data_IF_745704622167
#
_entry.id   IF_745704622167
#
_cell.length_a   1.000
_cell.length_b   1.000
_cell.length_c   1.000
_cell.angle_alpha   90.00
_cell.angle_beta   90.00
_cell.angle_gamma   90.00
#
_symmetry.space_group_name_H-M   'P 1'
#
loop_
_entity.id
_entity.type
_entity.pdbx_description
1 polymer ?
#
# COMPACT_ATOMS: atom_id res chain seq x y z
N UNK A 1 10.61 -15.97 -10.00
CA UNK A 1 9.24 -15.46 -10.39
C UNK A 1 9.18 -15.34 -11.99
N UNK A 2 9.70 -14.54 -12.70
CA UNK A 2 9.86 -14.06 -13.86
C UNK A 2 9.83 -15.91 -15.00
N UNK A 3 10.45 -16.45 -14.52
CA UNK A 3 10.87 -17.59 -15.30
C UNK A 3 9.32 -18.20 -15.59
N UNK A 4 8.51 -17.96 -14.77
CA UNK A 4 7.38 -18.53 -15.02
C UNK A 4 5.97 -18.50 -16.19
N UNK A 5 7.14 -16.40 -16.54
CA UNK A 5 6.27 -15.92 -17.63
C UNK A 5 7.06 -15.98 -18.82
N UNK A 6 8.62 -16.56 -19.20
CA UNK A 6 9.06 -17.01 -20.14
C UNK A 6 8.60 -17.14 -21.37
N UNK A 7 7.15 -18.30 -21.28
CA UNK A 7 6.36 -18.69 -22.36
C UNK A 7 5.74 -17.61 -22.98
N UNK A 8 5.52 -16.54 -22.47
CA UNK A 8 4.80 -15.34 -22.65
C UNK A 8 5.58 -13.98 -22.90
N UNK A 9 7.20 -13.99 -22.22
CA UNK A 9 7.76 -12.64 -22.81
C UNK A 9 7.98 -12.49 -23.90
N UNK A 10 7.92 -13.48 -24.91
CA UNK A 10 8.48 -12.87 -26.31
C UNK A 10 6.97 -12.42 -27.33
N UNK A 11 6.05 -12.51 -26.55
CA UNK A 11 4.52 -11.68 -27.05
C UNK A 11 4.20 -10.53 -26.31
N UNK A 12 5.07 -10.13 -25.53
CA UNK A 12 5.14 -8.88 -24.52
C UNK A 12 5.98 -7.79 -25.55
N UNK A 13 5.43 -6.55 -26.01
CA UNK A 13 6.20 -4.90 -26.55
C UNK A 13 6.53 -4.43 -25.43
N UNK A 14 7.82 -4.50 -24.69
CA UNK A 14 8.31 -3.31 -23.53
C UNK A 14 8.56 -2.23 -24.01
N UNK A 15 8.71 -1.63 -25.73
CA UNK A 15 9.17 -0.34 -25.65
C UNK A 15 8.58 0.81 -25.22
N UNK A 16 7.44 0.04 -24.57
CA UNK A 16 7.36 1.55 -23.65
C UNK A 16 7.83 1.94 -22.60
N UNK A 17 8.82 1.18 -22.16
CA UNK A 17 9.84 1.40 -20.60
C UNK A 17 10.73 1.70 -20.78
N UNK A 18 11.24 1.85 -22.29
CA UNK A 18 12.59 2.24 -22.44
C UNK A 18 12.70 3.78 -22.01
N UNK A 19 13.73 3.85 -21.18
CA UNK A 19 14.36 5.61 -20.28
C UNK A 19 13.85 6.44 -21.67
N UNK A 20 13.29 7.13 -21.19
CA UNK A 20 13.55 8.68 -22.18
C UNK A 20 14.40 8.96 -21.68
N UNK A 21 15.75 9.61 -23.04
CA UNK A 21 16.34 10.40 -22.45
C UNK A 21 16.59 11.76 -21.87
N UNK A 22 16.89 11.78 -21.03
CA UNK A 22 17.34 13.38 -20.27
C UNK A 22 16.88 14.54 -21.39
N UNK A 23 15.70 14.98 -20.96
CA UNK A 23 15.63 16.53 -21.66
C UNK A 23 16.75 17.00 -21.39
N UNK A 24 17.38 17.33 -22.33
CA UNK A 24 18.44 18.36 -22.29
C UNK A 24 18.13 19.67 -22.02
N UNK A 25 18.47 20.36 -20.82
CA UNK A 25 18.02 21.51 -20.08
C UNK A 25 18.50 22.44 -22.22
N UNK A 26 17.06 23.86 -21.63
CA UNK A 26 16.82 24.51 -22.48
C UNK A 26 17.99 25.49 -22.10
N UNK A 27 19.12 26.69 -22.95
CA UNK A 27 20.13 27.16 -22.66
C UNK A 27 19.38 28.58 -21.72
N UNK A 28 19.14 28.86 -20.79
CA UNK A 28 19.12 30.21 -20.41
C UNK A 28 20.04 30.76 -20.70
N UNK A 29 20.21 31.99 -20.98
CA UNK A 29 21.31 32.90 -21.26
C UNK A 29 21.74 33.62 -19.88
N UNK A 30 22.93 33.53 -19.62
CA UNK A 30 24.02 34.50 -18.59
C UNK A 30 23.08 36.04 -17.89
N UNK A 31 23.24 36.21 -16.89
CA UNK A 31 23.70 37.34 -16.40
C UNK A 31 24.06 37.08 -14.79
N UNK A 32 25.35 37.12 -14.13
CA UNK A 32 25.41 36.56 -12.90
C UNK A 32 25.86 37.63 -11.63
N UNK A 33 26.07 37.12 -10.44
CA UNK A 33 26.65 37.85 -9.69
C UNK A 33 27.06 36.71 -8.40
N UNK A 34 28.43 36.59 -8.01
CA UNK A 34 28.73 35.98 -7.41
C UNK A 34 28.16 36.22 -5.93
N UNK A 35 28.08 35.08 -5.33
CA UNK A 35 28.93 35.30 -3.45
C UNK A 35 28.54 33.64 -3.40
N UNK A 36 29.73 33.31 -2.79
CA UNK A 36 30.35 32.19 -2.09
C UNK A 36 29.45 31.76 -0.72
N UNK A 37 28.84 30.94 -0.63
CA UNK A 37 28.57 30.32 1.16
C UNK A 37 28.35 29.31 1.24
N UNK A 38 29.27 28.18 1.97
CA UNK A 38 28.97 26.86 2.36
C UNK A 38 28.20 25.92 2.47
N UNK A 39 28.31 25.41 1.37
CA UNK A 39 27.30 23.85 1.36
C UNK A 39 27.26 22.88 2.62
N UNK A 40 25.62 22.97 2.81
CA UNK A 40 25.37 21.87 3.67
C UNK A 40 24.75 21.21 2.85
N UNK A 41 25.48 19.79 2.91
CA UNK A 41 24.70 18.87 1.91
C UNK A 41 23.22 18.50 2.38
N UNK A 42 22.26 19.33 1.66
CA UNK A 42 20.98 19.36 1.86
C UNK A 42 20.62 18.08 0.37
N UNK A 43 20.50 16.57 1.21
CA UNK A 43 20.04 16.06 0.03
C UNK A 43 18.78 16.58 -0.41
N UNK A 44 19.23 16.51 -1.64
CA UNK A 44 18.12 16.87 -2.91
C UNK A 44 16.73 15.78 -2.70
N UNK A 45 15.86 15.97 -2.84
CA UNK A 45 14.36 14.91 -2.66
C UNK A 45 14.83 14.10 -3.90
N UNK A 46 14.43 13.05 -3.68
CA UNK A 46 14.97 11.60 -4.71
C UNK A 46 14.18 11.99 -5.99
N UNK A 47 14.73 12.20 -7.31
CA UNK A 47 13.81 12.32 -8.03
C UNK A 47 12.63 11.16 -8.02
N UNK A 48 11.03 11.86 -8.82
CA UNK A 48 10.32 11.40 -8.81
C UNK A 48 10.27 10.17 -9.25
N UNK A 49 10.31 9.13 -8.62
CA UNK A 49 10.49 7.60 -9.61
C UNK A 49 9.10 7.48 -10.50
N UNK A 50 9.24 6.85 -11.10
CA UNK A 50 7.46 6.68 -12.36
C UNK A 50 7.12 5.39 -11.61
N UNK A 51 5.93 5.69 -11.76
CA UNK A 51 4.44 5.22 -11.57
C UNK A 51 3.66 4.26 -12.28
N UNK A 52 3.87 2.78 -12.55
CA UNK A 52 3.14 2.03 -13.41
C UNK A 52 2.13 1.75 -13.13
N UNK A 53 1.22 1.78 -14.11
CA UNK A 53 -0.56 0.96 -14.08
C UNK A 53 -0.23 -0.26 -15.30
N UNK A 54 -0.86 -0.88 -14.96
CA UNK A 54 -1.08 -2.17 -15.44
C UNK A 54 -2.21 -2.38 -15.71
N UNK A 55 -2.85 -2.30 -17.43
CA UNK A 55 -4.07 -3.12 -17.33
C UNK A 55 -3.84 -3.94 -18.79
N UNK A 56 -4.52 -4.99 -17.93
CA UNK A 56 -3.73 -6.38 -18.67
C UNK A 56 -5.16 -6.80 -19.05
N UNK A 57 -5.22 -7.91 -19.52
CA UNK A 57 -6.64 -9.12 -19.38
C UNK A 57 -6.88 -9.75 -18.63
N UNK A 58 -7.66 -10.68 -18.87
CA UNK A 58 -8.25 -11.17 -17.57
C UNK A 58 -7.21 -12.42 -16.94
N UNK A 59 -7.05 -13.52 -18.02
CA UNK A 59 -6.11 -14.01 -17.37
C UNK A 59 -4.71 -13.50 -17.73
N UNK A 60 -4.19 -12.35 -18.02
CA UNK A 60 -2.97 -12.11 -17.48
C UNK A 60 -2.98 -11.65 -16.20
N UNK A 61 -4.00 -10.64 -15.62
CA UNK A 61 -3.98 -10.46 -14.38
C UNK A 61 -4.27 -12.12 -13.43
N UNK A 62 -3.99 -12.97 -14.07
CA UNK A 62 -3.60 -13.81 -12.95
C UNK A 62 -1.85 -14.48 -12.82
N UNK A 63 -1.26 -13.82 -13.51
CA UNK A 63 0.09 -13.85 -13.19
C UNK A 63 0.63 -12.97 -12.37
N UNK A 64 2.12 -13.46 -12.11
CA UNK A 64 2.39 -12.61 -11.08
C UNK A 64 3.15 -11.71 -12.31
N UNK A 65 2.72 -10.39 -12.78
CA UNK A 65 3.26 -9.32 -13.62
C UNK A 65 4.15 -8.65 -13.27
N UNK A 66 4.09 -8.39 -12.25
CA UNK A 66 5.28 -7.58 -11.20
C UNK A 66 6.44 -8.05 -11.05
N UNK A 67 6.87 -9.49 -11.19
CA UNK A 67 7.29 -10.16 -11.13
C UNK A 67 8.55 -10.08 -12.87
N UNK A 68 8.36 -9.64 -13.54
CA UNK A 68 9.09 -8.56 -14.70
C UNK A 68 9.97 -7.94 -14.31
N UNK A 69 11.54 -8.59 -14.84
CA UNK A 69 12.88 -7.69 -14.58
C UNK A 69 12.61 -6.47 -14.66
N UNK A 70 11.71 -5.68 -16.08
CA UNK A 70 11.64 -4.55 -16.28
C UNK A 70 10.67 -3.76 -15.70
N UNK A 71 10.01 -4.63 -14.54
CA UNK A 71 9.34 -3.92 -13.52
C UNK A 71 10.26 -3.81 -12.62
N UNK A 72 11.17 -4.02 -12.26
CA UNK A 72 12.02 -4.23 -11.06
C UNK A 72 13.68 -2.80 -11.44
N UNK A 73 13.32 -2.42 -12.25
CA UNK A 73 14.60 -1.13 -13.14
C UNK A 73 14.66 0.17 -12.07
N UNK A 74 15.54 0.67 -12.02
CA UNK A 74 16.44 1.61 -11.52
C UNK A 74 15.39 3.02 -12.15
N UNK A 75 14.53 3.38 -11.28
CA UNK A 75 14.13 4.59 -11.63
C UNK A 75 12.14 4.35 -11.07
N UNK A 76 11.49 3.17 -11.34
CA UNK A 76 10.54 2.69 -11.58
C UNK A 76 10.18 2.91 -9.59
N UNK A 77 9.48 3.06 -9.11
CA UNK A 77 8.90 3.42 -8.03
C UNK A 77 7.54 2.49 -7.66
N UNK A 78 7.07 2.36 -8.31
CA UNK A 78 5.53 1.86 -7.82
C UNK A 78 4.79 1.18 -9.37
N UNK A 79 4.19 0.06 -8.87
CA UNK A 79 3.31 -0.70 -9.72
C UNK A 79 2.24 -1.14 -9.20
N UNK A 80 1.25 -0.50 -9.99
CA UNK A 80 -0.23 -1.43 -9.55
C UNK A 80 -0.68 -1.88 -11.19
N UNK A 81 -2.05 -2.26 -10.66
CA UNK A 81 -3.11 -2.70 -12.02
C UNK A 81 -3.99 -2.12 -11.69
N UNK A 82 -4.89 -2.06 -12.86
CA UNK A 82 -6.48 -1.41 -12.70
C UNK A 82 -7.14 -2.64 -13.85
N UNK A 83 -8.18 -2.40 -13.85
CA UNK A 83 -9.53 -3.02 -15.04
C UNK A 83 -9.84 -2.54 -16.38
N UNK A 84 -9.51 -0.97 -15.88
CA UNK A 84 -10.24 -0.07 -17.06
C UNK A 84 -9.54 1.23 -17.18
N UNK A 85 -9.05 1.97 -18.29
CA UNK A 85 -9.23 3.52 -17.83
C UNK A 85 -10.44 4.12 -17.37
N UNK A 86 -11.41 3.51 -17.81
CA UNK A 86 -12.44 4.67 -17.01
C UNK A 86 -12.69 4.39 -15.58
N UNK A 87 -12.62 2.86 -14.72
CA UNK A 87 -12.50 2.86 -13.71
C UNK A 87 -11.22 3.69 -12.77
N UNK A 88 -10.08 3.49 -13.65
CA UNK A 88 -8.94 4.16 -13.40
C UNK A 88 -9.37 5.89 -13.28
N UNK A 89 -9.68 6.20 -14.49
CA UNK A 89 -10.04 7.85 -14.31
C UNK A 89 -11.33 8.46 -13.13
N UNK A 90 -12.08 7.36 -13.31
CA UNK A 90 -13.37 7.56 -12.33
C UNK A 90 -12.75 7.92 -10.74
N UNK A 91 -11.86 6.95 -10.28
CA UNK A 91 -11.16 7.21 -9.12
C UNK A 91 -10.22 8.69 -8.78
N UNK A 92 -9.41 8.73 -9.86
CA UNK A 92 -8.50 9.77 -9.73
C UNK A 92 -9.58 11.10 -9.62
N UNK A 93 -10.69 10.99 -10.88
CA UNK A 93 -11.33 12.33 -10.67
C UNK A 93 -12.02 12.64 -9.23
N UNK A 94 -12.12 11.83 -8.52
CA UNK A 94 -13.17 11.56 -7.29
C UNK A 94 -12.44 12.25 -6.42
N UNK A 95 -11.25 11.54 -6.12
CA UNK A 95 -10.05 12.13 -5.18
C UNK A 95 -9.52 13.34 -5.37
N UNK A 96 -9.30 13.70 -6.67
CA UNK A 96 -9.23 15.24 -7.10
C UNK A 96 -9.76 15.94 -6.89
N UNK A 97 -11.17 15.53 -6.85
CA UNK A 97 -12.46 16.45 -6.22
C UNK A 97 -12.28 17.09 -5.15
N UNK A 98 -12.12 15.99 -4.21
CA UNK A 98 -11.78 15.60 -2.59
C UNK A 98 -10.79 16.37 -2.28
N UNK A 99 -9.27 16.82 -2.77
CA UNK A 99 -8.15 17.56 -2.48
C UNK A 99 -8.53 18.84 -2.42
N UNK A 100 -9.43 18.94 -3.38
CA UNK A 100 -9.79 20.37 -3.64
C UNK A 100 -10.81 21.01 -2.58
N UNK A 101 -11.72 19.94 -2.02
CA UNK A 101 -12.27 20.58 -1.36
C UNK A 101 -11.95 20.64 0.04
N UNK A 102 -11.14 19.98 0.44
CA UNK A 102 -9.88 19.90 1.69
C UNK A 102 -8.69 21.30 2.10
N UNK A 103 -8.20 21.61 0.40
CA UNK A 103 -8.00 23.09 0.42
C UNK A 103 -8.71 23.96 0.86
N UNK A 104 -9.75 23.76 0.44
CA UNK A 104 -10.85 25.07 0.41
C UNK A 104 -10.89 25.44 1.99
N UNK A 105 -11.69 24.11 2.50
CA UNK A 105 -11.99 24.30 3.86
C UNK A 105 -10.61 24.63 4.97
N UNK A 106 -9.57 24.53 4.30
CA UNK A 106 -8.58 24.85 5.29
C UNK A 106 -8.40 26.22 5.12
N UNK A 107 -8.36 26.89 4.02
CA UNK A 107 -8.16 28.51 3.43
C UNK A 107 -9.50 29.26 4.33
N UNK A 108 -10.38 28.77 4.89
CA UNK A 108 -11.91 29.14 5.16
C UNK A 108 -11.62 29.88 6.19
N UNK A 109 -10.86 28.71 7.31
CA UNK A 109 -10.41 28.99 8.68
C UNK A 109 -8.96 29.66 9.16
N UNK A 110 -8.43 30.48 7.87
CA UNK A 110 -7.52 30.88 8.53
C UNK A 110 -7.95 32.78 8.44
N UNK A 111 -8.87 33.09 8.65
CA UNK A 111 -9.42 33.98 8.20
C UNK A 111 -10.14 34.99 9.60
N UNK A 112 -9.35 35.63 9.56
CA UNK A 112 -10.22 37.00 11.47
C UNK A 112 -9.90 36.28 12.67
N UNK A 113 -9.38 36.33 13.38
CA UNK A 113 -9.59 36.26 14.71
C UNK A 113 -8.46 37.62 15.01
N UNK A 114 -9.36 38.60 15.94
CA UNK A 114 -9.01 40.39 16.57
C UNK A 114 -8.07 39.76 17.47
N UNK A 115 -6.80 40.85 17.47
CA UNK A 115 -6.13 40.73 18.76
C UNK A 115 -6.70 41.00 19.58
N UNK A 116 -6.43 40.19 20.74
CA UNK A 116 -6.35 40.20 22.13
C UNK A 116 -5.61 39.97 23.08
N UNK A 117 -5.30 40.84 23.49
CA UNK A 117 -4.10 40.63 24.69
C UNK A 117 -3.84 39.69 25.72
N UNK A 118 -3.67 38.91 26.05
CA UNK A 118 -3.66 37.92 27.61
C UNK A 118 -3.08 36.76 27.41
N UNK A 119 -1.95 36.59 28.09
CA UNK A 119 -0.96 35.06 29.41
C UNK A 119 -0.60 34.29 28.06
N UNK A 120 1.06 34.28 28.50
CA UNK A 120 1.93 33.36 28.07
C UNK A 120 1.59 31.47 29.05
N UNK A 121 0.65 30.87 28.46
CA UNK A 121 0.92 29.11 28.66
C UNK A 121 1.77 28.65 27.63
N UNK A 122 2.85 27.99 28.37
CA UNK A 122 3.91 27.16 27.18
C UNK A 122 2.83 25.86 26.88
N UNK A 123 2.30 26.18 25.74
CA UNK A 123 1.85 25.06 24.77
C UNK A 123 2.62 24.65 24.10
N UNK A 124 3.31 23.05 24.34
CA UNK A 124 3.99 22.20 23.37
C UNK A 124 3.57 22.79 21.57
N UNK A 125 4.99 23.73 20.84
CA UNK A 125 4.20 23.64 19.44
C UNK A 125 4.50 22.34 19.07
N UNK A 126 3.81 21.55 19.18
CA UNK A 126 3.93 20.36 17.95
C UNK A 126 3.80 21.04 16.53
N UNK A 127 4.92 21.25 15.78
CA UNK A 127 5.38 21.72 14.35
C UNK A 127 4.88 20.96 13.78
N UNK A 128 4.01 21.37 13.15
CA UNK A 128 3.10 20.50 12.17
C UNK A 128 4.46 20.14 10.84
N UNK A 129 4.98 19.03 10.25
CA UNK A 129 5.87 19.24 9.54
C UNK A 129 5.11 19.21 8.35
N UNK A 130 4.99 20.77 7.78
CA UNK A 130 4.43 21.06 6.59
C UNK A 130 5.50 20.22 5.69
N UNK A 131 5.88 19.11 5.32
CA UNK A 131 5.94 18.76 4.23
C UNK A 131 5.02 19.15 3.11
N UNK A 132 4.90 19.62 2.35
CA UNK A 132 4.07 19.66 1.04
C UNK A 132 3.93 18.61 0.40
N UNK A 133 3.33 17.86 0.49
CA UNK A 133 3.37 17.18 -0.11
C UNK A 133 3.12 16.74 -1.92
N UNK A 134 4.17 16.02 -2.24
CA UNK A 134 3.56 15.43 -4.09
C UNK A 134 2.63 16.39 -4.26
N UNK A 135 2.59 16.81 -5.42
CA UNK A 135 1.30 17.46 -5.93
C UNK A 135 0.44 16.45 -7.06
N UNK A 136 1.16 15.25 -7.34
CA UNK A 136 0.50 14.04 -7.97
C UNK A 136 -0.07 13.15 -6.89
N UNK A 137 0.26 13.38 -5.23
CA UNK A 137 -0.48 12.30 -4.01
C UNK A 137 -1.65 12.70 -3.65
N UNK A 138 -2.24 11.71 -3.10
CA UNK A 138 -3.61 12.11 -2.56
C UNK A 138 -3.98 11.41 -1.04
N UNK A 139 -4.28 12.41 -0.08
CA UNK A 139 -4.20 12.32 1.34
C UNK A 139 -5.66 11.30 1.90
N UNK A 140 -4.87 10.52 2.53
CA UNK A 140 -5.75 9.64 2.86
C UNK A 140 -6.29 10.04 4.27
N UNK A 141 -7.80 10.38 4.98
CA UNK A 141 -7.27 10.79 6.97
C UNK A 141 -7.36 9.33 7.35
N UNK A 142 -6.58 9.36 8.46
CA UNK A 142 -6.33 8.12 9.42
C UNK A 142 -7.51 8.49 10.65
N UNK A 143 -8.08 9.44 10.25
CA UNK A 143 -9.43 9.36 11.77
C UNK A 143 -10.13 8.25 11.84
N UNK A 144 -10.98 8.34 10.36
CA UNK A 144 -11.69 7.19 10.32
C UNK A 144 -11.44 5.40 9.95
N UNK A 145 -9.99 5.25 9.94
CA UNK A 145 -9.28 4.32 10.18
C UNK A 145 -9.84 3.18 10.55
N UNK A 146 -10.02 1.70 9.86
CA UNK A 146 -10.63 0.63 10.71
C UNK A 146 -9.60 -0.55 10.46
N UNK A 147 -9.89 -1.60 11.62
CA UNK A 147 -9.10 -2.90 11.47
C UNK A 147 -9.60 -3.79 12.27
N UNK A 148 -10.04 -4.91 10.90
CA UNK A 148 -10.84 -6.10 11.32
C UNK A 148 -9.65 -7.08 11.59
N UNK A 149 -9.64 -7.75 12.60
CA UNK A 149 -9.16 -9.34 12.63
C UNK A 149 -10.31 -10.66 12.77
N UNK A 150 -10.09 -11.30 11.77
CA UNK A 150 -10.66 -12.80 12.01
C UNK A 150 -10.03 -13.73 12.15
N UNK A 151 -10.16 -14.09 13.77
CA UNK A 151 -9.38 -15.53 14.08
C UNK A 151 -10.34 -16.26 13.86
N UNK A 152 -11.41 -16.67 12.77
CA UNK A 152 -12.28 -18.00 12.67
C UNK A 152 -11.03 -19.02 11.65
N UNK A 153 -10.96 -19.46 12.77
CA UNK A 153 -10.59 -21.35 11.99
C UNK A 153 -9.12 -20.57 12.25
N UNK A 154 -8.63 -20.53 13.30
CA UNK A 154 -7.41 -20.51 13.91
C UNK A 154 -6.60 -21.40 14.14
N UNK A 155 -7.64 -21.89 14.32
CA UNK A 155 -7.23 -23.24 15.49
C UNK A 155 -5.97 -24.76 15.50
N UNK A 156 -5.71 -24.53 16.73
CA UNK A 156 -4.29 -25.15 16.77
C UNK A 156 -3.08 -24.69 16.24
N UNK A 157 -2.52 -23.19 16.41
CA UNK A 157 -1.44 -22.61 16.27
C UNK A 157 -0.74 -23.23 17.83
N UNK A 158 -0.39 -24.96 17.61
CA UNK A 158 0.07 -25.17 19.14
C UNK A 158 0.38 -23.94 19.75
N UNK A 159 0.41 -24.72 21.33
CA UNK A 159 0.80 -24.15 22.35
C UNK A 159 1.46 -23.07 22.73
N UNK A 160 2.59 -22.13 21.81
CA UNK A 160 2.94 -21.53 21.74
C UNK A 160 2.76 -20.44 20.37
N UNK A 161 2.02 -20.77 19.76
CA UNK A 161 1.71 -19.84 18.63
C UNK A 161 1.26 -18.31 18.92
N UNK A 162 1.46 -17.19 18.78
CA UNK A 162 1.37 -15.50 18.14
C UNK A 162 -0.40 -15.68 17.52
N UNK A 163 -1.03 -15.29 18.17
CA UNK A 163 -2.65 -15.17 17.91
C UNK A 163 -2.59 -14.18 16.85
N UNK A 164 -3.90 -13.94 15.82
CA UNK A 164 -3.81 -12.80 14.65
C UNK A 164 -3.75 -11.29 15.48
N UNK A 165 -5.07 -11.61 16.55
CA UNK A 165 -5.24 -10.39 17.28
C UNK A 165 -4.00 -9.82 17.79
N UNK A 166 -2.92 -10.26 18.29
CA UNK A 166 -2.09 -10.54 19.09
C UNK A 166 -0.52 -10.24 18.18
N UNK A 167 -0.91 -10.31 16.81
CA UNK A 167 0.20 -9.82 15.74
C UNK A 167 -0.45 -8.64 15.75
N UNK A 168 -1.41 -8.11 14.88
CA UNK A 168 -1.88 -7.39 14.76
C UNK A 168 -1.94 -5.89 15.77
N UNK A 169 -2.00 -6.41 17.11
CA UNK A 169 -1.71 -5.34 18.40
C UNK A 169 0.00 -4.86 18.19
N UNK A 170 0.75 -5.92 17.90
CA UNK A 170 1.95 -5.53 18.46
C UNK A 170 2.35 -4.70 17.10
N UNK A 171 1.95 -5.08 15.91
CA UNK A 171 2.38 -3.99 14.75
C UNK A 171 2.01 -2.95 15.17
N UNK A 172 0.37 -2.49 15.44
CA UNK A 172 -0.03 -1.31 15.88
C UNK A 172 0.90 -0.61 16.65
N UNK A 173 0.84 -0.83 18.37
CA UNK A 173 1.70 -0.30 18.89
C UNK A 173 3.28 0.30 18.37
N UNK A 174 3.53 -0.59 17.20
CA UNK A 174 4.83 0.04 17.23
C UNK A 174 4.59 1.63 16.34
N UNK A 175 3.31 1.89 15.64
CA UNK A 175 3.14 2.54 15.37
C UNK A 175 2.04 3.65 16.37
N UNK A 176 2.06 3.20 16.86
CA UNK A 176 1.21 4.19 18.39
C UNK A 176 1.36 5.93 18.27
N UNK A 177 2.73 5.96 17.99
CA UNK A 177 3.35 7.64 18.26
C UNK A 177 2.63 8.11 17.18
N UNK A 178 2.19 8.14 16.39
CA UNK A 178 2.17 8.47 15.04
C UNK A 178 0.68 8.72 14.57
N UNK A 179 -0.21 7.44 14.44
CA UNK A 179 -1.48 6.91 13.44
C UNK A 179 -2.25 6.45 14.70
N UNK A 180 -2.26 5.78 14.97
CA UNK A 180 -2.49 4.17 15.48
C UNK A 180 -3.40 4.49 16.49
N UNK A 181 -3.43 5.26 17.41
CA UNK A 181 -4.00 5.74 18.73
C UNK A 181 -5.52 5.92 18.52
N UNK A 182 -6.08 6.59 17.52
CA UNK A 182 -6.98 6.36 16.88
C UNK A 182 -7.93 5.57 15.93
N UNK A 183 -7.18 4.66 16.15
CA UNK A 183 -7.36 3.40 15.16
C UNK A 183 -8.47 2.40 15.90
N UNK A 184 -9.83 2.76 15.48
CA UNK A 184 -10.74 1.80 16.23
C UNK A 184 -10.65 0.09 14.82
N UNK A 185 -10.93 -1.33 16.15
CA UNK A 185 -11.17 -2.10 15.77
C UNK A 185 -11.65 -3.34 16.30
N UNK A 186 -11.97 -4.50 15.80
CA UNK A 186 -12.66 -5.51 15.72
C UNK A 186 -11.50 -6.86 16.57
N UNK A 187 -11.16 -6.81 17.43
CA UNK A 187 -10.60 -8.71 17.48
C UNK A 187 -11.35 -9.47 17.68
N UNK A 188 -13.13 -9.66 17.71
CA UNK A 188 -14.01 -10.71 17.23
C UNK A 188 -14.27 -10.59 16.06
N UNK A 189 -14.99 -11.72 15.79
CA UNK A 189 -15.03 -11.93 14.13
C UNK A 189 -17.01 -11.01 14.19
N UNK A 190 -16.84 -10.02 13.16
CA UNK A 190 -17.90 -9.10 13.42
C UNK A 190 -18.92 -9.81 12.53
N UNK A 191 -20.21 -9.67 12.52
CA UNK A 191 -21.42 -10.04 12.08
C UNK A 191 -21.48 -9.10 10.88
N UNK A 192 -22.33 -9.86 9.54
CA UNK A 192 -22.63 -9.40 8.66
C UNK A 192 -22.59 -7.84 8.67
N UNK A 193 -23.53 -7.46 9.53
CA UNK A 193 -24.37 -6.02 9.12
C UNK A 193 -23.24 -5.11 10.23
N UNK A 194 -22.11 -5.76 10.78
CA UNK A 194 -21.84 -4.97 11.39
C UNK A 194 -20.39 -4.90 10.85
N UNK A 195 -19.62 -5.58 9.58
CA UNK A 195 -19.44 -4.82 8.18
C UNK A 195 -19.75 -4.27 7.24
N UNK A 196 -21.15 -4.44 7.36
CA UNK A 196 -21.65 -3.27 6.47
C UNK A 196 -21.46 -2.33 6.97
N UNK A 197 -21.70 -2.12 8.54
CA UNK A 197 -21.84 -0.31 8.54
C UNK A 197 -20.06 -0.08 8.88
N UNK A 198 -19.02 -0.83 9.29
CA UNK A 198 -17.71 -0.29 9.33
C UNK A 198 -17.48 -0.31 8.09
N UNK A 199 -17.63 -0.86 6.91
CA UNK A 199 -17.13 -0.34 5.50
C UNK A 199 -17.31 0.46 5.20
N UNK A 200 -19.07 0.95 5.37
CA UNK A 200 -19.50 2.13 4.76
C UNK A 200 -18.73 3.52 5.21
N UNK A 201 -18.36 3.56 6.76
CA UNK A 201 -18.02 4.90 7.35
C UNK A 201 -16.82 4.71 7.93
N UNK A 202 -15.61 3.76 7.76
CA UNK A 202 -14.40 4.47 7.01
C UNK A 202 -13.98 5.04 6.08
N UNK A 203 -12.88 5.34 6.67
CA UNK A 203 -11.48 6.26 5.46
C UNK A 203 -10.85 5.37 4.50
N UNK A 204 -10.42 4.14 5.52
CA UNK A 204 -9.67 3.10 5.02
C UNK A 204 -9.24 2.07 6.01
N UNK A 205 -9.74 0.84 5.35
CA UNK A 205 -9.52 -0.32 6.41
C UNK A 205 -8.52 -1.34 5.92
N UNK A 206 -7.79 -2.08 7.32
CA UNK A 206 -6.99 -3.54 7.23
C UNK A 206 -8.13 -4.69 7.46
N UNK A 207 -7.74 -5.57 6.99
CA UNK A 207 -8.89 -6.66 7.03
C UNK A 207 -7.14 -7.97 7.11
N UNK A 208 -7.42 -8.37 8.34
CA UNK A 208 -6.24 -9.55 8.59
C UNK A 208 -6.95 -10.78 9.36
N UNK A 209 -6.97 -11.82 8.26
CA UNK A 209 -8.04 -13.20 8.62
C UNK A 209 -7.25 -14.52 7.90
N UNK A 210 -7.76 -15.27 8.77
CA UNK A 210 -6.94 -16.66 7.87
C UNK A 210 -8.00 -17.15 6.86
N UNK A 211 -9.52 -16.81 6.67
CA UNK A 211 -10.21 -16.73 5.48
C UNK A 211 -10.10 -15.35 4.76
N UNK A 212 -10.69 -15.87 3.72
CA UNK A 212 -10.52 -14.39 2.69
C UNK A 212 -11.96 -13.64 3.26
N UNK A 213 -11.89 -12.31 2.83
CA UNK A 213 -12.97 -11.34 3.29
C UNK A 213 -14.24 -11.96 2.70
N UNK A 214 -14.80 -12.12 1.82
CA UNK A 214 -15.87 -12.63 1.35
C UNK A 214 -16.19 -13.83 1.83
N UNK A 215 -15.59 -14.49 2.55
CA UNK A 215 -16.35 -15.66 3.65
C UNK A 215 -16.96 -14.77 5.11
N UNK A 216 -16.73 -13.53 5.03
CA UNK A 216 -17.44 -12.69 6.08
C UNK A 216 -18.58 -12.10 5.56
N UNK A 217 -18.23 -11.09 4.15
CA UNK A 217 -19.50 -10.73 3.51
C UNK A 217 -20.00 -11.08 2.08
N UNK A 218 -20.59 -11.45 1.70
CA UNK A 218 -20.81 -12.45 0.58
C UNK A 218 -21.09 -11.35 -0.69
N UNK A 219 -20.20 -11.67 -1.69
CA UNK A 219 -20.19 -10.91 -2.59
C UNK A 219 -21.71 -9.96 -3.08
N UNK A 220 -23.00 -10.48 -3.17
CA UNK A 220 -24.28 -9.93 -3.18
C UNK A 220 -24.41 -8.23 -2.58
N UNK A 221 -23.78 -8.76 -0.97
CA UNK A 221 -23.69 -7.83 -0.19
C UNK A 221 -23.18 -6.36 -0.50
N UNK A 222 -22.01 -6.78 -0.62
CA UNK A 222 -20.38 -5.96 -0.61
C UNK A 222 -20.98 -5.39 -2.20
N UNK A 223 -21.52 -5.58 -3.28
CA UNK A 223 -21.99 -5.11 -4.23
C UNK A 223 -22.86 -3.79 -4.71
N UNK A 224 -23.40 -4.43 -3.18
CA UNK A 224 -25.03 -3.61 -3.01
C UNK A 224 -24.37 -2.11 -2.01
N UNK A 225 -23.01 -2.20 -0.98
CA UNK A 225 -22.57 -1.07 -0.72
C UNK A 225 -22.08 0.03 -1.12
N UNK A 226 -22.18 1.15 -1.05
CA UNK A 226 -21.39 2.47 -1.29
C UNK A 226 -20.49 2.58 -0.64
N UNK A 227 -18.90 2.48 -0.40
CA UNK A 227 -18.03 2.46 -0.03
C UNK A 227 -16.95 3.28 -1.06
N UNK A 228 -17.78 4.96 -1.12
CA UNK A 228 -17.48 5.60 -2.05
C UNK A 228 -16.16 6.55 -1.07
N UNK A 229 -16.63 6.48 0.56
CA UNK A 229 -15.76 7.51 1.64
C UNK A 229 -14.83 6.52 1.93
N UNK A 230 -14.93 5.05 1.15
CA UNK A 230 -13.36 4.05 1.52
C UNK A 230 -12.48 4.24 0.40
N UNK A 231 -11.65 5.10 0.46
CA UNK A 231 -10.38 5.44 -0.24
C UNK A 231 -9.51 4.12 -0.47
N UNK A 232 -9.16 3.36 0.79
CA UNK A 232 -7.92 2.45 1.08
C UNK A 232 -8.66 1.30 1.80
N UNK A 233 -8.30 0.56 0.77
CA UNK A 233 -8.71 -1.56 1.39
C UNK A 233 -7.21 -2.17 1.54
N UNK A 234 -6.83 -2.40 2.31
CA UNK A 234 -5.78 -3.19 2.70
C UNK A 234 -6.18 -5.12 3.59
N UNK A 235 -6.13 -5.84 2.46
CA UNK A 235 -6.11 -7.39 2.64
C UNK A 235 -5.27 -8.13 2.56
N UNK A 236 -4.80 -8.71 4.19
CA UNK A 236 -4.06 -9.62 4.34
C UNK A 236 -4.61 -10.66 4.78
N UNK A 237 -5.55 -11.25 3.83
CA UNK A 237 -6.01 -12.67 4.01
C UNK A 237 -5.47 -13.80 3.16
N UNK A 238 -6.38 -14.81 3.31
CA UNK A 238 -5.96 -16.22 2.64
C UNK A 238 -4.67 -16.87 2.81
N UNK A 239 -4.95 -16.97 4.10
CA UNK A 239 -3.68 -17.92 4.80
C UNK A 239 -4.08 -19.07 5.06
N UNK A 240 -3.16 -19.92 4.65
CA UNK A 240 -3.41 -21.36 4.30
C UNK A 240 -3.39 -21.96 5.40
N UNK A 241 -4.96 -22.36 5.63
CA UNK A 241 -5.48 -23.64 6.52
C UNK A 241 -6.30 -25.09 5.95
N UNK A 242 -5.41 -25.75 6.31
CA UNK A 242 -6.19 -27.09 5.98
C UNK A 242 -7.14 -27.57 5.78
N UNK A 243 -7.55 -26.99 7.60
CA UNK A 243 -9.16 -27.44 7.57
C UNK A 243 -9.98 -26.50 7.12
N UNK A 244 -9.37 -25.07 6.55
CA UNK A 244 -10.68 -23.85 5.74
C UNK A 244 -11.24 -24.52 4.76
N UNK A 245 -9.69 -24.66 3.80
CA UNK A 245 -10.23 -25.38 2.51
C UNK A 245 -11.14 -26.66 2.60
N UNK A 246 -11.24 -27.91 2.67
CA UNK A 246 -12.07 -28.70 3.36
C UNK A 246 -13.77 -28.19 3.81
N UNK A 247 -13.80 -27.11 4.76
CA UNK A 247 -15.13 -26.67 4.95
C UNK A 247 -15.77 -26.08 4.23
N UNK A 248 -14.51 -25.39 3.07
CA UNK A 248 -15.64 -24.22 2.57
C UNK A 248 -16.03 -25.09 1.40
N UNK A 249 -15.03 -26.01 0.86
CA UNK A 249 -15.55 -26.67 -0.57
C UNK A 249 -16.86 -27.73 -0.15
N UNK A 250 -17.46 -27.92 0.98
CA UNK A 250 -18.50 -28.86 1.31
C UNK A 250 -20.22 -27.79 1.34
N UNK A 251 -19.61 -26.58 1.01
CA UNK A 251 -21.41 -25.86 1.33
C UNK A 251 -21.72 -24.70 0.49
N UNK A 252 -20.49 -24.34 -1.02
CA UNK A 252 -20.94 -23.22 -1.74
C UNK A 252 -20.82 -24.17 -2.90
N UNK A 253 -21.81 -23.54 -4.17
CA UNK A 253 -22.02 -23.56 -4.91
C UNK A 253 -20.88 -23.33 -5.82
N UNK A 254 -20.29 -23.70 -6.91
CA UNK A 254 -18.92 -22.90 -7.99
C UNK A 254 -19.22 -21.94 -8.63
N UNK A 255 -20.48 -21.69 -9.00
CA UNK A 255 -20.84 -20.04 -9.01
C UNK A 255 -20.21 -18.58 -8.29
N UNK A 256 -20.48 -18.95 -6.71
CA UNK A 256 -20.03 -18.61 -5.18
C UNK A 256 -18.64 -18.33 -5.34
N UNK A 257 -18.40 -19.46 -5.35
CA UNK A 257 -16.27 -19.58 -5.44
C UNK A 257 -16.05 -18.60 -6.26
N UNK A 258 -16.57 -18.41 -7.55
CA UNK A 258 -16.17 -17.65 -8.43
C UNK A 258 -15.84 -16.29 -8.41
N UNK A 259 -17.06 -15.80 -7.57
CA UNK A 259 -16.74 -14.45 -6.83
C UNK A 259 -15.83 -13.92 -5.85
N UNK A 260 -15.47 -15.28 -5.41
CA UNK A 260 -14.56 -15.06 -3.93
C UNK A 260 -12.83 -15.11 -4.18
N UNK A 261 -12.77 -15.22 -5.52
CA UNK A 261 -11.12 -14.90 -6.14
C UNK A 261 -10.74 -13.87 -6.00
N UNK A 262 -9.26 -13.59 -5.47
CA UNK A 262 -8.60 -12.11 -5.23
C UNK A 262 -9.60 -11.30 -6.46
N UNK A 263 -8.92 -11.54 -7.65
CA UNK A 263 -9.29 -10.75 -8.57
C UNK A 263 -10.78 -10.21 -8.36
N UNK A 264 -11.59 -10.96 -8.31
CA UNK A 264 -13.55 -10.70 -8.31
C UNK A 264 -13.72 -9.31 -6.98
N UNK A 265 -12.94 -10.28 -5.84
CA UNK A 265 -13.04 -9.37 -4.83
C UNK A 265 -12.37 -7.83 -4.65
N UNK A 266 -11.12 -8.11 -5.52
CA UNK A 266 -10.83 -6.53 -6.00
C UNK A 266 -11.66 -5.64 -6.87
N UNK A 267 -12.30 -6.34 -7.53
CA UNK A 267 -13.36 -5.64 -8.61
C UNK A 267 -14.55 -5.30 -7.82
N UNK A 268 -14.90 -6.02 -7.16
CA UNK A 268 -16.26 -5.84 -6.24
C UNK A 268 -15.66 -4.96 -5.41
N UNK A 269 -15.11 -4.42 -4.72
CA UNK A 269 -14.50 -3.70 -3.70
C UNK A 269 -14.36 -2.18 -4.89
N UNK A 270 -13.63 -2.61 -6.11
CA UNK A 270 -13.53 -0.96 -7.04
C UNK A 270 -14.87 -0.43 -7.11
N UNK A 271 -16.13 -1.26 -8.24
CA UNK A 271 -17.38 -0.88 -7.98
C UNK A 271 -18.05 -0.55 -7.19
N UNK A 272 -17.62 -1.20 -5.76
CA UNK A 272 -18.50 -0.42 -4.28
C UNK A 272 -17.85 1.28 -4.40
N UNK A 273 -16.79 1.48 -4.89
CA UNK A 273 -16.16 2.93 -4.82
C UNK A 273 -14.35 2.89 -4.04
N UNK A 274 -13.91 1.98 -4.09
CA UNK A 274 -12.88 1.90 -3.10
C UNK A 274 -11.52 2.35 -4.59
N UNK A 275 -10.73 3.31 -3.77
CA UNK A 275 -9.82 3.72 -4.67
C UNK A 275 -8.54 3.01 -4.73
N UNK A 276 -8.15 2.49 -3.94
CA UNK A 276 -6.82 1.53 -3.48
C UNK A 276 -7.30 0.38 -3.19
N UNK A 277 -6.41 -1.16 -3.78
CA UNK A 277 -7.07 -2.03 -2.52
C UNK A 277 -5.99 -3.04 -2.76
N UNK A 278 -5.37 -2.88 -1.71
CA UNK A 278 -3.74 -4.26 -1.83
C UNK A 278 -4.43 -5.61 -1.34
N UNK A 279 -3.98 -6.56 -1.64
CA UNK A 279 -4.27 -7.76 -1.25
C UNK A 279 -3.30 -8.77 -1.96
N UNK A 280 -3.45 -10.13 -1.42
CA UNK A 280 -2.99 -11.32 -1.66
C UNK A 280 -3.49 -12.33 -3.14
N UNK A 281 -2.48 -12.18 -3.96
CA UNK A 281 -2.73 -12.85 -5.05
C UNK A 281 -3.38 -14.23 -4.99
N UNK A 282 -2.42 -15.06 -4.22
CA UNK A 282 -2.36 -16.51 -4.09
C UNK A 282 -2.80 -16.40 -2.62
N UNK A 283 -2.50 -18.18 -1.96
CA UNK A 283 -2.81 -18.29 -0.10
C UNK A 283 -0.97 -17.93 0.09
N UNK A 284 -1.06 -17.30 0.97
CA UNK A 284 0.27 -16.90 2.07
C UNK A 284 0.00 -18.00 3.28
N UNK A 285 1.62 -18.03 3.71
CA UNK A 285 1.45 -18.50 5.18
C UNK A 285 1.45 -17.36 6.21
N UNK A 286 1.02 -17.00 7.30
CA UNK A 286 0.59 -16.55 8.26
C UNK A 286 1.88 -15.86 8.65
N UNK A 287 3.19 -16.45 9.12
CA UNK A 287 4.41 -15.48 8.92
C UNK A 287 4.29 -14.69 8.02
N UNK A 288 4.63 -15.34 7.14
CA UNK A 288 4.50 -14.16 5.37
C UNK A 288 3.96 -13.14 5.46
N UNK A 289 2.80 -13.55 5.54
CA UNK A 289 1.53 -12.56 5.21
C UNK A 289 1.53 -11.47 6.61
N UNK A 290 1.96 -11.60 7.88
CA UNK A 290 1.89 -10.53 8.90
C UNK A 290 3.16 -9.95 8.70
N UNK A 291 4.06 -10.08 8.13
CA UNK A 291 5.44 -10.04 7.60
C UNK A 291 5.02 -8.27 6.46
N UNK A 292 4.45 -9.38 5.56
CA UNK A 292 4.38 -8.64 4.70
C UNK A 292 3.31 -7.09 5.10
N UNK A 293 2.39 -7.32 6.22
CA UNK A 293 1.18 -6.28 6.34
C UNK A 293 2.53 -5.38 6.85
N UNK A 294 3.43 -5.86 8.15
CA UNK A 294 4.20 -4.64 9.11
C UNK A 294 5.10 -3.31 8.13
N UNK A 295 5.54 -4.71 6.75
CA UNK A 295 6.52 -4.25 5.91
C UNK A 295 5.83 -2.62 5.22
N UNK A 296 4.62 -2.94 4.64
CA UNK A 296 3.30 -2.41 3.98
C UNK A 296 3.13 -1.03 4.98
N UNK A 297 2.93 -1.06 6.40
CA UNK A 297 2.50 -0.27 7.21
C UNK A 297 3.76 0.45 7.84
N UNK A 298 5.07 0.23 7.93
CA UNK A 298 6.28 0.99 8.08
C UNK A 298 6.76 1.65 6.28
N UNK A 299 6.42 1.09 5.44
CA UNK A 299 6.25 2.13 4.39
C UNK A 299 5.23 3.17 4.33
N UNK A 300 3.99 3.18 4.67
CA UNK A 300 3.21 4.04 4.60
C UNK A 300 2.94 5.41 5.66
N UNK A 301 3.60 4.67 7.09
CA UNK A 301 3.30 5.32 8.18
C UNK A 301 4.30 5.90 8.46
N UNK A 302 5.41 5.09 8.77
CA UNK A 302 7.13 5.33 8.64
C UNK A 302 7.60 5.89 7.62
N UNK A 303 7.50 5.56 6.60
CA UNK A 303 8.71 6.31 5.41
C UNK A 303 7.44 7.15 4.77
N UNK A 304 6.48 7.44 5.00
CA UNK A 304 5.80 8.50 4.27
C UNK A 304 5.40 7.65 2.84
N UNK A 305 5.48 6.80 2.41
CA UNK A 305 5.54 6.51 0.82
C UNK A 305 3.92 5.79 0.67
N UNK A 306 3.71 6.06 -0.84
CA UNK A 306 2.44 6.01 -1.01
C UNK A 306 2.19 4.33 -1.14
N UNK A 307 0.97 4.30 -1.33
CA UNK A 307 0.62 2.57 -1.35
C UNK A 307 1.44 2.25 -2.02
N UNK A 308 1.92 2.09 -3.55
CA UNK A 308 1.84 1.81 -4.38
C UNK A 308 3.62 1.59 -4.32
N UNK A 309 4.50 2.47 -4.01
CA UNK A 309 5.47 2.35 -3.82
C UNK A 309 5.67 1.87 -2.14
N UNK A 310 4.88 1.63 -1.56
CA UNK A 310 4.94 0.75 -0.06
C UNK A 310 4.97 -0.73 -0.63
N UNK A 311 4.14 -1.10 -1.12
CA UNK A 311 4.02 -2.63 -2.14
C UNK A 311 4.70 -2.96 -2.72
N UNK A 312 5.25 -1.85 -3.47
CA UNK A 312 6.44 -2.00 -4.54
C UNK A 312 7.76 -2.18 -3.63
N UNK A 313 7.66 -2.07 -2.47
CA UNK A 313 9.13 -2.01 -1.66
C UNK A 313 9.58 -3.64 -1.26
N UNK A 314 8.27 -4.03 -1.00
CA UNK A 314 8.66 -5.69 -0.45
C UNK A 314 9.21 -6.47 -1.47
N UNK A 315 9.64 -6.02 -2.99
CA UNK A 315 10.24 -6.64 -4.01
C UNK A 315 11.50 -5.97 -4.01
N UNK A 316 11.77 -4.91 -3.28
CA UNK A 316 13.31 -4.44 -3.18
C UNK A 316 14.29 -5.45 -2.47
N UNK A 317 13.61 -6.26 -1.34
CA UNK A 317 14.44 -6.55 -0.35
C UNK A 317 15.19 -5.98 0.47
N UNK A 318 15.05 -6.37 2.02
CA UNK A 318 15.79 -5.44 2.65
C UNK A 318 16.77 -4.30 2.70
N UNK A 319 17.00 -3.85 1.55
CA UNK A 319 18.72 -3.18 1.75
C UNK A 319 18.83 -2.56 2.83
N UNK A 320 17.68 -2.39 3.45
CA UNK A 320 17.90 -1.23 5.16
C UNK A 320 18.45 -2.07 5.87
N UNK A 321 19.26 -3.50 5.83
CA UNK A 321 19.65 -4.48 6.96
C UNK A 321 20.96 -4.72 6.29
N UNK A 322 21.40 -4.36 5.17
CA UNK A 322 22.83 -4.51 4.98
C UNK A 322 23.92 -3.69 5.71
N UNK A 323 23.11 -2.32 5.67
CA UNK A 323 23.90 -1.30 6.24
C UNK A 323 23.91 -0.67 7.60
N UNK A 324 23.47 -1.83 8.31
CA UNK A 324 23.63 -1.51 9.68
C UNK A 324 24.78 -2.35 10.58
N UNK A 325 25.55 -3.87 9.21
CA UNK A 325 26.27 -4.47 9.61
C UNK A 325 27.78 -4.12 9.38
N UNK A 326 27.87 -3.17 8.25
CA UNK A 326 29.19 -2.43 7.70
C UNK A 326 29.69 -1.56 8.73
N UNK A 327 29.60 -1.44 9.95
CA UNK A 327 30.35 -0.49 11.04
C UNK A 327 30.66 -1.27 12.35
N UNK A 328 31.59 -2.26 12.12
CA UNK A 328 32.20 -2.98 12.98
C UNK A 328 33.05 -4.14 12.17
N UNK A 329 33.57 -4.03 11.83
CA UNK A 329 35.28 -5.04 11.82
C UNK A 329 36.15 -4.77 10.37
N UNK A 330 37.14 -3.57 10.35
CA UNK A 330 38.79 -3.57 10.14
C UNK A 330 38.74 -4.69 8.93
N UNK A 331 39.45 -3.95 7.91
CA UNK A 331 40.61 -4.12 7.19
C UNK A 331 41.09 -5.13 5.86
N UNK A 332 40.99 -4.72 4.58
CA UNK A 332 41.98 -5.06 3.60
C UNK A 332 41.24 -6.85 2.86
N UNK A 333 40.74 -7.10 1.67
CA UNK A 333 40.72 -7.32 0.20
C UNK A 333 39.86 -6.97 -0.65
N UNK A 334 40.42 -5.98 -1.97
CA UNK A 334 39.89 -6.19 -2.90
C UNK A 334 39.73 -7.25 -3.81
N UNK A 335 38.35 -7.47 -3.42
CA UNK A 335 37.72 -8.52 -4.70
C UNK A 335 36.64 -7.93 -5.20
N UNK A 336 36.60 -8.45 -6.28
CA UNK A 336 35.28 -7.55 -7.70
C UNK A 336 33.82 -8.05 -7.17
N UNK A 337 33.25 -6.69 -6.99
CA UNK A 337 32.04 -6.66 -6.52
C UNK A 337 31.30 -7.09 -7.41
N UNK A 338 31.07 -8.19 -7.78
CA UNK A 338 29.75 -9.35 -8.64
C UNK A 338 28.50 -9.16 -7.85
N UNK A 339 27.72 -8.27 -7.99
CA UNK A 339 26.56 -7.98 -7.46
C UNK A 339 25.72 -9.42 -7.28
N UNK A 340 25.51 -10.64 -6.60
CA UNK A 340 24.55 -11.44 -6.57
C UNK A 340 23.44 -10.94 -5.82
N UNK A 341 22.58 -10.46 -6.72
CA UNK A 341 21.75 -9.81 -6.31
C UNK A 341 20.98 -11.27 -5.68
N UNK A 342 20.63 -12.18 -4.45
CA UNK A 342 19.42 -12.86 -3.84
C UNK A 342 18.78 -12.66 -4.76
N UNK A 343 17.65 -14.62 -5.42
CA UNK A 343 16.29 -14.38 -5.78
C UNK A 343 15.71 -14.15 -4.81
N UNK A 344 14.57 -12.77 -4.96
CA UNK A 344 13.59 -12.77 -4.20
C UNK A 344 12.71 -13.91 -4.31
N UNK A 345 12.13 -13.87 -2.96
CA UNK A 345 11.06 -15.50 -2.92
C UNK A 345 10.08 -14.70 -3.61
N UNK A 346 9.33 -15.73 -4.04
CA UNK A 346 8.49 -15.57 -4.48
C UNK A 346 6.79 -14.82 -4.02
N UNK A 347 7.05 -15.21 -2.57
CA UNK A 347 6.21 -14.38 -1.72
C UNK A 347 5.87 -13.30 -1.48
N UNK A 348 7.45 -12.33 -2.24
CA UNK A 348 7.78 -10.82 -2.28
C UNK A 348 6.35 -10.29 -3.57
N UNK A 349 6.07 -11.33 -4.25
CA UNK A 349 5.31 -10.36 -5.33
C UNK A 349 3.63 -11.10 -5.25
N UNK A 350 3.59 -11.61 -4.08
CA UNK A 350 1.80 -12.18 -3.83
C UNK A 350 1.58 -11.16 -3.40
N UNK A 351 1.62 -10.29 -2.40
CA UNK A 351 0.90 -8.68 -2.47
C UNK A 351 0.53 -7.95 -3.36
N UNK A 352 -0.42 -7.16 -3.87
CA UNK A 352 -0.50 -6.50 -4.95
C UNK A 352 -1.36 -5.38 -5.03
N UNK A 353 -1.35 -4.43 -5.78
CA UNK A 353 -1.95 -3.31 -5.70
C UNK A 353 -2.84 -2.98 -6.83
N UNK A 354 -4.19 -2.94 -6.49
CA UNK A 354 -5.34 -2.48 -7.65
C UNK A 354 -5.85 -1.10 -7.38
N UNK A 355 -5.61 -0.14 -8.50
CA UNK A 355 -6.76 1.14 -8.49
C UNK A 355 -5.21 2.07 -8.11
N UNK A 356 -5.80 3.10 -7.41
CA UNK A 356 -4.55 4.36 -7.38
C UNK A 356 -3.27 4.05 -6.42
N UNK A 357 -2.08 4.36 -7.37
CA UNK A 357 -0.73 3.75 -6.13
C UNK A 357 -0.61 4.86 -5.66
N UNK A 358 -1.34 6.25 -5.37
CA UNK A 358 -0.24 7.42 -5.47
C UNK A 358 -1.43 7.73 -3.58
N UNK A 359 -1.98 7.05 -3.28
CA UNK A 359 -2.63 7.49 -1.57
C UNK A 359 -1.47 7.62 -0.53
N UNK A 360 -1.43 8.43 0.13
CA UNK A 360 -0.68 8.75 1.41
C UNK A 360 -1.42 8.87 2.65
N UNK A 361 -0.88 8.45 4.18
CA UNK A 361 -1.51 8.78 5.03
C UNK A 361 -1.15 10.11 5.64
N UNK A 362 -1.95 11.05 5.82
CA UNK A 362 -2.03 12.03 6.36
C UNK A 362 -2.49 12.61 8.07
#
# INVERSE_FOLDING_TARGET
>A
MEAYLNPLLTQFDFSCLRPQAASLPVPEMTKGKDKEEKGSSVKLPAEPGEYMVILADRKLLELPLESLSILQQEGLNSVSRDFSLQLFYSRHKREERQKVESDNKKETKGGKGNKGKGDQSQAIKVIPANHALPSNTFPVDTRNFRYIVNPHNEGHTGAGGTSLSMRMKEILETHSQHFTNLWEGSEQTPSVSEMEQVLCRCSAFIYLGMEHLMAKIPPAKLAALNLSECHMALLFDRIQNNASILHQSMQKSAGQFALEKPMETALLLSLAGVGCIVLNQWHSSLQQNTHNMAAVLDNILQARQTCGQAVYALRKGNTSEIQQQAITGSCDSKEEDDHHKTPLSPSAFNCILYGLPNLIFT
#
